data_IF_658224491655
#
_entry.id   IF_658224491655
#
_cell.length_a   1.000
_cell.length_b   1.000
_cell.length_c   1.000
_cell.angle_alpha   90.00
_cell.angle_beta   90.00
_cell.angle_gamma   90.00
#
_symmetry.space_group_name_H-M   'P 1'
#
loop_
_entity.id
_entity.type
_entity.pdbx_description
1 polymer ?
#
# COMPACT_ATOMS: atom_id res chain seq x y z
N UNK A 1 -16.78 18.38 11.37
CA UNK A 1 -15.45 17.33 11.81
C UNK A 1 -14.13 18.11 11.52
N UNK A 2 -13.22 17.70 12.35
CA UNK A 2 -11.91 19.05 12.15
C UNK A 2 -11.39 18.22 10.98
N UNK A 3 -11.87 17.19 10.50
CA UNK A 3 -11.55 16.90 8.65
C UNK A 3 -11.80 17.72 7.79
N UNK A 4 -12.84 17.79 8.05
CA UNK A 4 -14.09 18.69 7.05
C UNK A 4 -13.87 19.97 7.17
N UNK A 5 -13.05 20.97 8.35
CA UNK A 5 -12.99 21.88 8.15
C UNK A 5 -11.01 21.85 7.99
N UNK A 6 -10.70 21.29 7.29
CA UNK A 6 -9.47 20.88 6.70
C UNK A 6 -8.29 21.63 8.19
N UNK A 7 -8.42 21.03 9.52
CA UNK A 7 -7.80 21.88 10.41
C UNK A 7 -6.75 20.18 10.98
N UNK A 8 -7.06 18.81 10.14
CA UNK A 8 -6.42 17.67 10.60
C UNK A 8 -6.58 16.75 9.20
N UNK A 9 -5.45 16.58 8.68
CA UNK A 9 -5.06 15.96 7.04
C UNK A 9 -5.49 14.14 8.12
N UNK A 10 -5.92 13.52 6.89
CA UNK A 10 -6.03 11.91 7.44
C UNK A 10 -4.33 10.98 7.39
N UNK A 11 -3.72 11.47 7.25
CA UNK A 11 -2.03 10.96 7.71
C UNK A 11 -1.62 11.87 9.38
N UNK A 12 -2.70 12.67 9.37
CA UNK A 12 -1.82 13.40 11.08
C UNK A 12 -1.58 11.99 11.84
N UNK A 13 -0.53 12.14 12.56
CA UNK A 13 -0.50 10.87 13.70
C UNK A 13 -1.70 11.92 14.88
N UNK A 14 -2.43 10.69 15.28
CA UNK A 14 -3.01 11.19 16.80
C UNK A 14 -2.91 10.31 17.70
N UNK A 15 -3.29 10.62 19.04
CA UNK A 15 -3.30 9.55 19.89
C UNK A 15 -4.74 9.54 20.53
N UNK A 16 -5.49 8.55 20.69
CA UNK A 16 -6.47 8.32 20.63
C UNK A 16 -6.44 7.38 22.26
N UNK A 17 -8.05 7.68 22.96
CA UNK A 17 -7.68 6.73 24.37
C UNK A 17 -9.23 5.94 23.44
N UNK A 18 -8.80 4.72 23.39
CA UNK A 18 -9.52 3.48 23.39
C UNK A 18 -10.18 2.85 24.54
N UNK A 19 -11.50 2.46 24.58
CA UNK A 19 -12.16 2.05 25.43
C UNK A 19 -11.37 0.47 25.91
N UNK A 20 -12.05 -0.04 27.39
CA UNK A 20 -11.77 -1.39 27.72
C UNK A 20 -11.84 -2.49 26.68
N UNK A 21 -13.03 -2.12 26.27
CA UNK A 21 -13.88 -3.15 25.22
C UNK A 21 -13.17 -3.52 23.85
N UNK A 22 -12.04 -2.57 23.64
CA UNK A 22 -11.92 -2.48 22.35
C UNK A 22 -10.75 -3.80 22.10
N UNK A 23 -10.72 -4.00 20.98
CA UNK A 23 -9.78 -5.38 20.48
C UNK A 23 -8.82 -4.57 19.68
N UNK A 24 -7.50 -4.63 20.44
CA UNK A 24 -6.36 -4.36 20.09
C UNK A 24 -5.39 -5.05 19.13
N UNK A 25 -4.58 -4.79 18.43
CA UNK A 25 -3.64 -5.69 17.31
C UNK A 25 -3.14 -6.71 18.49
N UNK A 26 -2.82 -8.16 18.03
CA UNK A 26 -2.44 -9.17 18.64
C UNK A 26 -0.97 -8.99 19.25
N UNK A 27 -0.42 -8.31 18.54
CA UNK A 27 1.54 -7.72 18.97
C UNK A 27 1.28 -6.62 19.20
N UNK A 28 0.50 -6.04 19.74
CA UNK A 28 0.43 -4.47 19.87
C UNK A 28 1.57 -4.66 21.62
N UNK A 29 2.03 -3.37 21.63
CA UNK A 29 3.53 -3.51 23.12
C UNK A 29 3.25 -1.63 23.12
N UNK A 30 2.90 -1.44 24.53
CA UNK A 30 3.27 -0.06 24.94
C UNK A 30 4.58 0.84 24.02
N UNK A 31 4.71 1.60 23.22
CA UNK A 31 5.77 2.04 22.55
C UNK A 31 5.64 4.14 23.16
N UNK A 32 7.09 4.54 22.84
CA UNK A 32 7.04 5.54 22.49
C UNK A 32 6.85 6.46 21.72
N UNK A 33 5.84 7.57 21.72
CA UNK A 33 5.67 8.13 20.33
C UNK A 33 6.49 9.78 20.49
N UNK A 34 6.97 10.31 19.57
CA UNK A 34 7.45 11.35 19.54
C UNK A 34 6.46 12.20 18.74
N UNK A 35 6.08 13.54 19.77
CA UNK A 35 4.74 14.50 19.39
C UNK A 35 5.09 15.35 18.18
N UNK A 36 4.43 15.47 16.90
CA UNK A 36 5.16 16.27 16.24
C UNK A 36 4.49 17.57 16.25
N UNK A 37 5.15 19.09 16.53
CA UNK A 37 4.42 20.11 16.79
C UNK A 37 3.96 20.28 17.79
N UNK A 38 4.32 19.69 19.36
CA UNK A 38 3.76 19.97 20.39
C UNK A 38 3.12 21.13 20.80
N UNK A 39 2.00 21.35 21.58
CA UNK A 39 1.52 22.56 21.93
C UNK A 39 2.41 23.16 23.00
N UNK A 40 2.75 24.39 23.78
CA UNK A 40 3.48 24.90 24.43
C UNK A 40 3.24 24.68 25.76
N UNK A 41 4.33 23.51 26.48
CA UNK A 41 3.83 22.99 27.62
C UNK A 41 3.68 21.44 27.48
N UNK A 42 3.07 20.75 26.37
CA UNK A 42 2.93 19.28 26.30
C UNK A 42 4.07 19.01 26.16
N UNK A 43 4.33 17.52 26.46
CA UNK A 43 5.38 16.77 26.25
C UNK A 43 5.98 16.51 25.25
N UNK A 44 7.47 16.16 24.85
CA UNK A 44 7.65 15.92 23.44
C UNK A 44 7.41 15.13 23.32
N UNK A 45 7.53 13.79 23.95
CA UNK A 45 7.32 12.62 23.94
C UNK A 45 6.03 12.17 24.62
N UNK A 46 5.11 11.08 24.34
CA UNK A 46 3.96 10.32 24.64
C UNK A 46 3.99 8.83 24.56
N UNK A 47 4.01 8.33 26.17
CA UNK A 47 3.80 7.24 25.78
C UNK A 47 2.77 6.30 26.20
N UNK A 48 2.71 5.26 24.68
CA UNK A 48 1.30 4.51 24.75
C UNK A 48 1.12 3.83 25.92
N UNK A 49 -0.16 3.75 26.81
CA UNK A 49 0.12 3.05 28.46
C UNK A 49 -1.27 2.54 28.33
N UNK A 50 -1.73 1.24 28.73
CA UNK A 50 -3.04 0.88 29.31
C UNK A 50 -3.66 1.66 30.82
N UNK A 51 -4.61 2.30 31.14
CA UNK A 51 -4.94 3.08 32.25
C UNK A 51 -5.59 1.52 33.11
N UNK A 52 -5.29 2.13 34.70
CA UNK A 52 -6.52 1.38 35.76
C UNK A 52 -7.70 1.02 35.00
N UNK A 53 -8.36 1.38 34.17
CA UNK A 53 -10.24 1.74 34.13
C UNK A 53 -9.72 0.78 32.52
N UNK A 54 -8.43 0.10 32.17
CA UNK A 54 -8.56 -0.90 31.09
C UNK A 54 -8.68 -0.14 30.05
N UNK A 55 -8.69 1.09 29.87
CA UNK A 55 -8.63 1.83 28.81
C UNK A 55 -7.25 2.05 28.31
N UNK A 56 -6.89 2.41 26.97
CA UNK A 56 -5.75 2.36 26.27
C UNK A 56 -5.29 3.83 25.50
N UNK A 57 -4.39 4.31 25.61
CA UNK A 57 -3.81 5.47 25.14
C UNK A 57 -3.19 4.83 23.96
N UNK A 58 -3.27 4.79 22.35
CA UNK A 58 -3.31 4.32 21.47
C UNK A 58 -2.72 5.76 20.20
N UNK A 59 -1.71 5.17 19.67
CA UNK A 59 -0.97 5.91 18.64
C UNK A 59 -1.10 5.42 17.38
N UNK A 60 -1.99 6.24 16.85
CA UNK A 60 -2.48 5.79 14.96
C UNK A 60 -2.52 7.12 13.75
N UNK A 61 -2.86 7.05 12.77
CA UNK A 61 -3.59 8.28 12.06
C UNK A 61 -4.86 8.03 11.98
N UNK A 62 -5.34 9.57 12.02
CA UNK A 62 -7.01 9.71 11.62
C UNK A 62 -7.55 9.17 10.26
N UNK A 63 -6.84 8.57 9.49
CA UNK A 63 -7.00 7.78 8.36
C UNK A 63 -7.42 6.40 8.80
N UNK A 64 -6.82 5.72 9.73
CA UNK A 64 -6.81 4.63 10.23
C UNK A 64 -7.88 4.08 11.05
N UNK A 65 -8.28 5.27 12.20
CA UNK A 65 -9.32 5.67 12.65
C UNK A 65 -10.62 5.28 12.07
N UNK A 66 -10.29 5.95 11.12
CA UNK A 66 -11.94 6.09 10.00
C UNK A 66 -12.10 4.41 9.26
N UNK A 67 -11.11 4.23 9.07
CA UNK A 67 -10.74 2.66 8.10
C UNK A 67 -11.39 2.12 9.22
N UNK A 68 -10.50 1.93 10.18
CA UNK A 68 -11.18 0.61 11.71
C UNK A 68 -12.68 0.95 11.31
N UNK A 69 -13.61 2.07 11.67
CA UNK A 69 -14.55 2.72 12.10
C UNK A 69 -16.21 1.97 10.92
N UNK A 70 -15.39 1.52 9.90
CA UNK A 70 -15.90 0.40 8.92
C UNK A 70 -15.78 -0.96 9.58
N UNK A 71 -15.10 -1.18 10.23
CA UNK A 71 -15.09 -2.55 10.35
C UNK A 71 -16.35 -2.73 11.25
N UNK A 72 -16.47 -4.09 11.62
CA UNK A 72 -16.84 -4.55 12.85
C UNK A 72 -16.47 -4.44 14.21
N UNK A 73 -17.41 -4.10 15.31
CA UNK A 73 -16.65 -3.30 16.03
C UNK A 73 -15.82 -4.45 16.83
N UNK A 74 -15.71 -6.27 16.76
CA UNK A 74 -15.12 -6.69 17.65
C UNK A 74 -14.04 -7.47 16.62
N UNK A 75 -13.70 -6.48 15.94
CA UNK A 75 -12.71 -6.37 14.82
C UNK A 75 -10.92 -6.36 15.07
N UNK A 76 -9.89 -6.57 15.22
CA UNK A 76 -9.28 -6.54 15.74
C UNK A 76 -8.54 -4.95 14.97
N UNK A 77 -7.78 -3.92 15.64
CA UNK A 77 -7.66 -2.77 14.93
C UNK A 77 -6.58 -2.79 14.59
N UNK A 78 -6.62 -2.46 12.86
CA UNK A 78 -5.84 -2.73 12.09
C UNK A 78 -5.08 -1.44 12.34
N UNK A 79 -3.39 -1.43 12.23
CA UNK A 79 -2.74 -0.19 12.59
C UNK A 79 -1.75 0.12 11.92
N UNK A 80 -1.54 -1.20 10.94
CA UNK A 80 -0.51 -1.10 9.83
C UNK A 80 -1.31 -0.32 8.49
N UNK A 81 0.04 -0.39 7.21
CA UNK A 81 -0.57 0.00 5.74
C UNK A 81 -1.29 -1.45 5.43
N UNK A 82 -2.94 -0.37 4.54
CA UNK A 82 -3.53 -1.71 4.22
C UNK A 82 -3.43 -1.91 2.82
N UNK A 83 -2.58 -2.15 2.02
CA UNK A 83 -2.46 -2.38 0.66
C UNK A 83 -3.14 -3.31 -0.10
N UNK A 84 -3.68 -3.03 -1.59
CA UNK A 84 -4.56 -4.69 -2.07
C UNK A 84 -4.31 -6.00 -1.37
N UNK A 85 -3.47 -6.12 -1.06
CA UNK A 85 -3.19 -7.57 -0.64
C UNK A 85 -3.35 -7.96 0.91
N UNK A 86 -3.48 -7.13 1.81
CA UNK A 86 -3.71 -6.75 2.70
C UNK A 86 -5.19 -6.55 2.60
N UNK A 87 -5.47 -5.85 2.30
CA UNK A 87 -7.21 -5.45 2.66
C UNK A 87 -7.80 -6.96 1.83
N UNK A 88 -7.81 -7.24 0.96
CA UNK A 88 -8.08 -8.70 0.61
C UNK A 88 -8.35 -9.81 1.83
N UNK A 89 -6.74 -10.02 2.42
CA UNK A 89 -6.43 -10.85 3.29
C UNK A 89 -7.99 -10.47 4.52
N UNK A 90 -8.21 -9.09 4.85
CA UNK A 90 -8.95 -8.75 6.10
C UNK A 90 -10.68 -8.93 5.81
N UNK A 91 -10.91 -8.73 3.92
CA UNK A 91 -11.97 -8.69 3.73
C UNK A 91 -12.19 -10.49 3.77
N UNK A 92 -11.60 -10.98 3.34
CA UNK A 92 -11.90 -13.13 3.34
C UNK A 92 -11.87 -13.17 5.10
N UNK A 93 -10.85 -12.79 6.30
CA UNK A 93 -11.07 -12.77 6.84
C UNK A 93 -12.35 -12.60 7.90
N UNK A 94 -12.79 -11.05 7.67
CA UNK A 94 -14.54 -10.94 7.81
C UNK A 94 -15.16 -11.79 7.07
N UNK A 95 -15.65 -12.35 6.06
CA UNK A 95 -16.14 -12.97 5.19
C UNK A 95 -16.12 -14.32 6.28
N UNK A 96 -15.30 -14.76 6.74
CA UNK A 96 -15.13 -16.28 7.71
C UNK A 96 -15.77 -16.32 8.44
N UNK A 97 -15.73 -15.27 9.52
CA UNK A 97 -16.07 -14.91 10.98
C UNK A 97 -17.12 -14.36 11.45
N UNK A 98 -17.67 -13.53 10.18
CA UNK A 98 -19.23 -12.46 10.19
C UNK A 98 -20.22 -13.35 9.11
N UNK A 99 -21.50 -12.52 9.75
CA UNK A 99 -22.38 -12.99 9.19
C UNK A 99 -22.91 -12.52 7.66
N UNK A 100 -22.79 -13.26 6.46
CA UNK A 100 -23.42 -12.20 5.20
C UNK A 100 -23.86 -11.00 5.28
N UNK A 101 -25.09 -10.83 5.95
CA UNK A 101 -25.65 -9.24 6.42
C UNK A 101 -24.48 -8.16 7.03
N UNK A 102 -23.73 -8.32 7.98
CA UNK A 102 -22.78 -8.00 8.70
C UNK A 102 -21.74 -7.51 6.97
N UNK A 103 -21.28 -8.69 6.84
CA UNK A 103 -19.99 -8.66 5.76
C UNK A 103 -20.69 -7.55 4.64
N UNK A 104 -21.53 -7.67 4.20
CA UNK A 104 -22.55 -6.59 3.28
C UNK A 104 -22.13 -5.29 3.94
N UNK A 105 -22.67 -4.69 5.08
CA UNK A 105 -22.73 -3.64 5.64
C UNK A 105 -21.36 -3.32 5.24
N UNK A 106 -20.10 -3.93 6.15
CA UNK A 106 -18.85 -3.58 6.13
C UNK A 106 -18.68 -3.16 4.79
N UNK A 107 -18.69 -4.01 3.87
CA UNK A 107 -18.07 -4.01 2.11
C UNK A 107 -18.89 -2.44 1.79
N UNK A 108 -19.86 -2.06 1.87
CA UNK A 108 -20.49 -0.92 1.83
C UNK A 108 -20.54 0.28 2.19
N UNK A 109 -19.70 0.12 3.99
CA UNK A 109 -18.93 1.14 4.57
C UNK A 109 -17.44 1.27 3.87
N UNK A 110 -16.93 0.48 3.93
CA UNK A 110 -15.51 0.60 3.14
C UNK A 110 -15.50 0.74 1.78
N UNK A 111 -15.96 0.67 1.15
CA UNK A 111 -16.20 1.28 -0.22
C UNK A 111 -16.80 2.65 -0.49
N UNK A 112 -17.85 3.01 0.35
CA UNK A 112 -17.90 4.41 0.10
C UNK A 112 -17.24 5.29 1.49
N UNK A 113 -16.47 4.90 2.05
CA UNK A 113 -15.20 5.49 2.81
C UNK A 113 -14.19 6.00 1.87
N UNK A 114 -13.92 4.88 0.75
CA UNK A 114 -13.14 4.69 -0.42
C UNK A 114 -13.45 5.78 -1.38
N UNK A 115 -14.70 5.97 -1.54
CA UNK A 115 -14.93 6.78 -3.06
C UNK A 115 -15.43 8.10 -2.07
N UNK A 116 -15.35 8.25 -0.87
CA UNK A 116 -16.09 9.51 -0.25
C UNK A 116 -14.62 10.32 0.06
N UNK A 117 -13.54 9.49 0.44
CA UNK A 117 -12.01 9.99 0.82
C UNK A 117 -10.63 9.96 -0.29
N UNK A 118 -10.76 9.35 -1.61
CA UNK A 118 -10.55 9.16 -2.38
C UNK A 118 -9.48 10.72 -2.92
N UNK A 119 -11.17 11.44 -3.34
CA UNK A 119 -10.46 12.50 -4.30
C UNK A 119 -9.99 13.67 -3.32
N UNK A 120 -10.08 13.42 -1.93
CA UNK A 120 -9.54 14.48 -1.17
C UNK A 120 -7.89 14.18 -1.21
N UNK A 121 -7.44 13.18 -0.92
CA UNK A 121 -6.11 12.99 -1.29
C UNK A 121 -5.22 13.60 -1.54
N UNK A 122 -6.08 14.24 -3.11
CA UNK A 122 -5.13 14.97 -3.81
C UNK A 122 -4.25 14.28 -4.60
N UNK A 123 -4.53 12.70 -4.77
CA UNK A 123 -3.05 12.35 -5.57
C UNK A 123 -3.96 12.76 -6.98
N UNK A 124 -3.33 12.82 -7.66
CA UNK A 124 -3.49 12.79 -9.21
C UNK A 124 -2.34 11.91 -9.76
N UNK A 125 -2.57 11.81 -10.99
CA UNK A 125 -1.66 10.85 -11.94
C UNK A 125 -1.54 11.39 -13.49
N UNK A 126 -0.38 12.01 -14.48
CA UNK A 126 -0.77 12.42 -15.35
C UNK A 126 0.22 11.16 -16.27
N UNK A 127 0.49 11.12 -17.68
CA UNK A 127 1.52 10.47 -18.56
C UNK A 127 2.41 10.56 -17.85
N UNK A 128 2.81 11.86 -17.73
CA UNK A 128 4.14 13.23 -17.18
C UNK A 128 4.85 12.42 -16.12
N UNK A 129 4.09 12.02 -15.18
CA UNK A 129 4.63 11.29 -13.81
C UNK A 129 5.29 10.10 -13.91
N UNK A 130 5.19 9.34 -15.68
CA UNK A 130 5.62 8.16 -15.58
C UNK A 130 7.14 8.16 -16.26
N UNK A 131 8.18 8.39 -15.19
CA UNK A 131 9.63 8.90 -15.51
C UNK A 131 10.47 7.62 -16.18
N UNK A 132 10.79 7.40 -17.33
CA UNK A 132 11.79 6.40 -17.78
C UNK A 132 13.12 6.44 -17.16
N UNK A 133 13.44 4.78 -16.70
CA UNK A 133 14.55 4.78 -15.95
C UNK A 133 15.76 5.52 -16.97
N UNK A 134 17.27 6.30 -16.06
CA UNK A 134 18.01 6.72 -17.17
C UNK A 134 18.70 5.05 -17.98
N UNK A 135 18.60 4.05 -17.29
CA UNK A 135 19.11 2.96 -18.18
C UNK A 135 18.32 2.56 -19.14
N UNK A 136 17.15 2.47 -19.21
CA UNK A 136 16.41 1.86 -20.57
C UNK A 136 16.56 1.84 -21.88
N UNK A 137 17.71 2.52 -22.27
CA UNK A 137 18.24 2.29 -23.75
C UNK A 137 19.34 1.80 -23.39
N UNK A 138 19.85 1.48 -22.45
CA UNK A 138 21.39 0.26 -22.68
C UNK A 138 20.53 -1.13 -22.31
N UNK A 139 19.89 -1.24 -21.76
CA UNK A 139 18.62 -2.62 -21.92
C UNK A 139 18.35 -2.58 -23.36
N UNK A 140 17.66 -1.81 -23.78
CA UNK A 140 17.05 -2.19 -25.09
C UNK A 140 18.49 -2.77 -26.20
N UNK A 141 19.29 -1.63 -26.34
CA UNK A 141 20.30 -1.75 -26.72
C UNK A 141 20.89 -3.45 -26.82
N UNK A 142 21.22 -4.11 -25.83
CA UNK A 142 21.70 -5.07 -25.24
C UNK A 142 20.94 -6.30 -25.69
N UNK A 143 19.14 -5.89 -25.71
CA UNK A 143 18.78 -7.04 -26.05
C UNK A 143 18.62 -6.80 -27.90
N UNK A 144 18.67 -5.97 -28.21
CA UNK A 144 18.58 -5.41 -29.59
C UNK A 144 19.83 -6.73 -30.13
N UNK A 145 21.10 -6.37 -29.34
CA UNK A 145 22.14 -6.76 -30.02
C UNK A 145 22.25 -8.57 -30.08
N UNK A 146 21.39 -9.01 -28.73
CA UNK A 146 21.12 -10.32 -28.58
C UNK A 146 20.55 -10.85 -29.76
N UNK A 147 18.95 -9.76 -30.43
CA UNK A 147 18.69 -10.34 -31.23
C UNK A 147 18.93 -10.30 -32.40
N UNK A 148 19.83 -9.44 -32.56
CA UNK A 148 20.61 -9.54 -33.99
C UNK A 148 21.75 -10.83 -34.00
N UNK A 149 21.81 -11.85 -32.69
CA UNK A 149 22.69 -12.77 -32.93
C UNK A 149 21.79 -14.05 -33.29
N UNK A 150 20.56 -14.19 -33.01
CA UNK A 150 19.43 -15.02 -33.21
C UNK A 150 19.44 -14.81 -35.01
N UNK A 151 18.88 -14.32 -35.00
CA UNK A 151 18.64 -13.42 -36.79
C UNK A 151 19.74 -14.07 -37.43
N UNK A 152 21.20 -13.64 -37.28
CA UNK A 152 22.74 -14.22 -38.07
C UNK A 152 22.52 -15.91 -37.64
N UNK A 153 22.81 -16.34 -36.28
CA UNK A 153 22.33 -17.57 -36.77
C UNK A 153 21.36 -18.63 -36.90
N UNK A 154 20.10 -17.77 -37.41
CA UNK A 154 18.95 -18.33 -38.27
C UNK A 154 19.14 -18.25 -39.91
N UNK A 155 20.01 -16.90 -40.40
CA UNK A 155 20.50 -16.63 -41.52
C UNK A 155 21.74 -17.77 -42.21
N UNK A 156 22.47 -18.44 -40.84
CA UNK A 156 23.47 -19.13 -41.63
C UNK A 156 23.07 -20.86 -41.41
N UNK A 157 21.88 -20.96 -41.21
CA UNK A 157 21.33 -22.33 -41.25
C UNK A 157 21.30 -23.04 -39.62
N UNK A 158 21.46 -22.36 -38.42
CA UNK A 158 21.87 -23.00 -37.24
C UNK A 158 20.77 -22.98 -36.58
N UNK A 159 19.26 -22.35 -36.60
CA UNK A 159 18.45 -22.38 -36.37
C UNK A 159 17.24 -22.62 -37.15
N UNK A 160 15.82 -22.73 -37.17
CA UNK A 160 14.89 -23.14 -38.11
C UNK A 160 14.00 -21.73 -37.53
N UNK A 161 12.75 -21.69 -38.55
CA UNK A 161 12.48 -20.43 -38.28
C UNK A 161 11.38 -20.63 -37.22
N UNK A 162 10.69 -21.92 -36.32
CA UNK A 162 10.09 -21.74 -35.11
C UNK A 162 11.12 -21.55 -33.88
N UNK A 163 12.31 -22.19 -34.17
CA UNK A 163 13.11 -21.67 -32.95
C UNK A 163 13.81 -20.41 -33.21
N UNK A 164 14.25 -19.30 -34.22
CA UNK A 164 14.09 -18.12 -33.73
C UNK A 164 13.09 -17.59 -33.66
N UNK A 165 11.50 -17.93 -34.02
CA UNK A 165 10.55 -17.12 -33.05
C UNK A 165 10.62 -17.55 -31.88
N UNK A 166 10.67 -18.83 -31.32
CA UNK A 166 10.50 -19.06 -29.74
C UNK A 166 11.92 -18.23 -28.96
N UNK A 167 12.94 -18.26 -29.70
CA UNK A 167 14.26 -17.62 -29.22
C UNK A 167 13.44 -16.11 -29.25
N UNK A 168 13.50 -15.30 -29.60
CA UNK A 168 12.81 -14.07 -30.15
C UNK A 168 11.85 -14.06 -28.77
N UNK A 169 11.22 -14.42 -28.73
CA UNK A 169 9.64 -14.21 -27.90
C UNK A 169 10.36 -14.12 -26.38
N UNK A 170 11.17 -15.42 -26.16
CA UNK A 170 11.65 -15.20 -24.87
C UNK A 170 12.80 -14.57 -24.11
N UNK A 171 13.43 -14.07 -25.09
CA UNK A 171 14.73 -12.99 -25.24
C UNK A 171 13.62 -11.33 -24.72
N UNK A 172 12.63 -10.82 -25.40
CA UNK A 172 12.04 -10.01 -25.21
C UNK A 172 10.73 -9.84 -24.12
N UNK A 173 10.22 -11.01 -23.82
CA UNK A 173 9.66 -11.70 -22.63
C UNK A 173 10.81 -11.22 -21.45
N UNK A 174 11.73 -11.85 -21.58
CA UNK A 174 13.04 -11.34 -20.26
C UNK A 174 13.33 -10.04 -20.42
N UNK A 175 13.45 -9.22 -21.34
CA UNK A 175 13.82 -7.45 -21.79
C UNK A 175 12.57 -7.26 -21.16
N UNK A 176 11.60 -7.66 -21.31
CA UNK A 176 10.79 -6.70 -20.79
C UNK A 176 10.26 -6.98 -19.13
N UNK A 177 10.66 -7.86 -18.74
CA UNK A 177 10.56 -8.40 -17.32
C UNK A 177 11.89 -7.36 -16.28
N UNK A 178 13.00 -7.35 -16.55
CA UNK A 178 14.34 -6.32 -16.47
C UNK A 178 13.58 -4.79 -16.31
N UNK A 179 13.12 -4.34 -17.64
CA UNK A 179 12.90 -2.96 -17.65
C UNK A 179 11.82 -2.81 -16.54
N UNK A 180 10.50 -3.98 -16.21
CA UNK A 180 9.70 -3.68 -15.33
C UNK A 180 10.28 -3.53 -14.43
N UNK A 181 10.77 -3.97 -13.72
CA UNK A 181 11.55 -4.23 -12.06
C UNK A 181 12.73 -2.75 -12.36
N UNK A 182 12.99 -2.53 -13.50
CA UNK A 182 13.95 -1.30 -13.22
C UNK A 182 13.17 -0.22 -12.70
N UNK A 183 11.98 -0.16 -13.93
CA UNK A 183 10.66 1.02 -13.56
C UNK A 183 10.08 1.27 -12.05
N UNK A 184 9.86 0.13 -11.56
CA UNK A 184 9.51 -0.22 -10.06
C UNK A 184 10.78 0.54 -8.96
N UNK A 185 11.82 -0.27 -9.30
CA UNK A 185 13.13 0.24 -8.52
C UNK A 185 13.35 1.95 -8.49
N UNK A 186 12.75 2.44 -10.07
CA UNK A 186 13.13 3.70 -10.03
C UNK A 186 11.66 4.84 -9.04
N UNK A 187 10.57 3.74 -9.03
CA UNK A 187 9.75 5.12 -8.76
C UNK A 187 9.49 4.32 -7.19
N UNK A 188 10.07 3.33 -6.31
CA UNK A 188 10.31 3.59 -4.82
C UNK A 188 11.18 4.36 -4.48
N UNK A 189 12.39 4.46 -5.29
CA UNK A 189 13.56 5.25 -4.91
C UNK A 189 13.22 6.94 -4.87
N UNK A 190 12.36 7.15 -5.04
CA UNK A 190 11.65 8.87 -5.21
C UNK A 190 10.37 9.17 -4.21
#
# INVERSE_FOLDING_TARGET
MALDRHEIDMQAKVLIRLPQDFVLPKDWEPGEVKVVDPEPGSPDVVKEERFHDGSVLFATSYGRILFNGTLPVDYPFVNEQAPKKRLSKIVDDIATRYSTAQVAVTLDALKDLGFTRAPWSGVSFAFSDVIQPPELDEYIEKYEGEADKVNENYEIGMLTEEERRQELVDLWTKCTSEVSEAVEEHFDSK
#
